data_IF_112609684766
#
_entry.id   IF_112609684766
#
_cell.length_a   1.000
_cell.length_b   1.000
_cell.length_c   1.000
_cell.angle_alpha   90.00
_cell.angle_beta   90.00
_cell.angle_gamma   90.00
#
_symmetry.space_group_name_H-M   'P 1'
#
loop_
_entity.id
_entity.type
_entity.pdbx_description
1 polymer ?
#
# COMPACT_ATOMS: atom_id res chain seq x y z
N UNK A 1 -11.44 -12.77 19.09
CA UNK A 1 -11.60 -11.63 18.30
C UNK A 1 -10.00 -12.11 17.61
N UNK A 2 -9.96 -12.27 16.43
CA UNK A 2 -8.95 -11.89 15.81
C UNK A 2 -8.27 -10.90 14.44
N UNK A 3 -7.12 -10.74 14.24
CA UNK A 3 -5.76 -9.68 14.21
C UNK A 3 -7.09 -8.54 13.31
N UNK A 4 -7.64 -8.86 12.33
CA UNK A 4 -8.52 -8.23 11.15
C UNK A 4 -9.99 -7.77 11.94
N UNK A 5 -10.34 -8.53 12.80
CA UNK A 5 -11.68 -8.19 13.53
C UNK A 5 -11.30 -6.73 14.55
N UNK A 6 -10.32 -7.00 14.75
CA UNK A 6 -8.88 -5.87 15.57
C UNK A 6 -9.14 -4.83 15.33
N UNK A 7 -8.50 -4.89 13.86
CA UNK A 7 -8.01 -3.88 12.74
C UNK A 7 -9.66 -3.03 12.94
N UNK A 8 -10.49 -3.51 12.48
CA UNK A 8 -11.42 -3.20 11.63
C UNK A 8 -12.62 -2.38 12.68
N UNK A 9 -12.79 -2.78 13.84
CA UNK A 9 -12.99 -2.52 14.98
C UNK A 9 -12.44 -1.03 15.90
N UNK A 10 -11.23 -0.99 15.55
CA UNK A 10 -10.23 0.46 15.42
C UNK A 10 -10.29 1.13 14.91
N UNK A 11 -10.65 1.10 13.14
CA UNK A 11 -11.48 1.99 12.60
C UNK A 11 -12.44 2.32 12.52
N UNK A 12 -13.57 1.25 13.15
CA UNK A 12 -14.55 1.83 13.58
C UNK A 12 -15.00 3.04 14.59
N UNK A 13 -14.03 2.86 15.47
CA UNK A 13 -13.85 3.75 16.82
C UNK A 13 -13.41 4.60 16.24
N UNK A 14 -12.35 4.81 15.04
CA UNK A 14 -11.68 6.37 14.63
C UNK A 14 -12.46 6.73 13.52
N UNK A 15 -14.00 6.12 13.26
CA UNK A 15 -15.19 7.22 12.60
C UNK A 15 -15.12 6.62 11.72
N UNK A 16 -14.47 5.96 10.72
CA UNK A 16 -14.38 4.83 9.31
C UNK A 16 -15.29 3.99 9.28
N UNK A 17 -16.68 4.22 8.99
CA UNK A 17 -17.95 3.37 8.28
C UNK A 17 -17.79 2.80 6.79
N UNK A 18 -16.72 3.33 5.85
CA UNK A 18 -16.89 2.85 4.74
C UNK A 18 -15.13 2.15 4.23
N UNK A 19 -15.32 0.95 4.07
CA UNK A 19 -13.79 0.01 2.90
C UNK A 19 -14.28 -0.07 1.59
N UNK A 20 -13.82 0.97 0.68
CA UNK A 20 -13.89 0.31 -0.46
C UNK A 20 -12.38 -0.56 -0.84
N UNK A 21 -13.17 -1.96 -1.64
CA UNK A 21 -11.93 -3.28 -1.75
C UNK A 21 -12.03 -3.29 -3.07
N UNK A 22 -10.56 -4.19 -3.33
CA UNK A 22 -10.81 -4.71 -4.75
C UNK A 22 -9.70 -5.92 -3.44
N UNK A 23 -10.36 -7.05 -3.29
CA UNK A 23 -9.12 -7.48 -2.44
C UNK A 23 -9.04 -8.98 -3.31
N UNK A 24 -8.07 -9.90 -2.92
CA UNK A 24 -7.65 -10.96 -3.54
C UNK A 24 -7.24 -11.86 -2.29
N UNK A 25 -6.65 -12.63 -2.33
CA UNK A 25 -6.26 -13.84 -1.65
C UNK A 25 -5.41 -13.94 -0.43
N UNK A 26 -5.41 -12.71 -0.85
CA UNK A 26 -4.57 -12.62 0.84
C UNK A 26 -5.19 -11.56 1.86
N UNK A 27 -6.33 -11.15 1.26
CA UNK A 27 -7.22 -9.99 2.12
C UNK A 27 -8.08 -10.72 2.49
N UNK A 28 -8.39 -11.72 2.19
CA UNK A 28 -9.89 -12.89 2.86
C UNK A 28 -9.61 -13.18 4.01
N UNK A 29 -9.34 -12.85 5.22
CA UNK A 29 -9.21 -12.82 6.54
C UNK A 29 -9.46 -11.04 6.90
N UNK A 30 -9.67 -10.56 5.99
CA UNK A 30 -10.20 -9.02 6.39
C UNK A 30 -11.41 -8.76 6.12
N UNK A 31 -11.99 -9.41 4.89
CA UNK A 31 -13.45 -9.67 3.86
C UNK A 31 -14.07 -10.21 5.02
N UNK A 32 -13.61 -11.59 5.32
CA UNK A 32 -14.53 -12.20 6.38
C UNK A 32 -14.64 -11.41 7.67
N UNK A 33 -14.11 -10.62 8.11
CA UNK A 33 -13.82 -10.11 9.37
C UNK A 33 -15.34 -9.12 9.16
N UNK A 34 -15.33 -8.17 7.85
CA UNK A 34 -16.05 -7.53 7.53
C UNK A 34 -17.51 -8.13 7.83
N UNK A 35 -18.15 -9.29 7.86
CA UNK A 35 -19.09 -9.76 7.79
C UNK A 35 -19.75 -10.07 9.14
N UNK A 36 -18.38 -9.72 10.17
CA UNK A 36 -18.59 -9.75 11.79
C UNK A 36 -19.01 -8.60 12.27
N UNK A 37 -18.77 -7.17 11.24
CA UNK A 37 -18.62 -6.13 11.98
C UNK A 37 -19.46 -5.02 11.17
N UNK A 38 -21.27 -5.18 11.52
CA UNK A 38 -21.68 -4.52 10.08
C UNK A 38 -22.04 -2.82 10.10
N UNK A 39 -20.74 -2.12 11.12
CA UNK A 39 -20.44 -1.15 11.06
C UNK A 39 -19.82 -0.54 10.24
N UNK A 40 -19.22 -1.56 9.63
CA UNK A 40 -18.14 -1.08 8.57
C UNK A 40 -18.59 -1.72 7.08
N UNK A 41 -19.38 -0.73 6.36
CA UNK A 41 -20.00 -0.73 4.82
C UNK A 41 -18.71 -1.40 4.17
N UNK A 42 -18.53 -2.54 3.61
CA UNK A 42 -17.63 -3.18 2.41
C UNK A 42 -18.39 -2.86 1.11
N UNK A 43 -17.18 -2.20 0.43
CA UNK A 43 -18.00 -1.65 -1.02
C UNK A 43 -16.57 -2.51 -2.14
N UNK A 44 -17.52 -3.00 -2.73
CA UNK A 44 -16.39 -4.10 -3.69
C UNK A 44 -16.09 -2.65 -4.88
N UNK A 45 -15.10 -2.67 -5.47
CA UNK A 45 -14.88 -2.12 -6.62
C UNK A 45 -13.77 -3.27 -7.46
N UNK A 46 -13.71 -2.85 -8.66
CA UNK A 46 -12.89 -3.34 -9.65
C UNK A 46 -11.64 -3.12 -9.92
N UNK A 47 -11.01 -2.06 -9.72
CA UNK A 47 -9.75 -2.04 -9.73
C UNK A 47 -9.52 -0.67 -8.67
N UNK A 48 -8.67 -1.11 -8.08
CA UNK A 48 -7.84 -0.27 -7.19
C UNK A 48 -7.67 1.41 -7.21
N UNK A 49 -7.41 1.99 -8.67
CA UNK A 49 -7.83 3.29 -8.73
C UNK A 49 -9.17 3.72 -8.59
N UNK A 50 -9.81 2.92 -8.80
CA UNK A 50 -11.23 3.53 -8.25
C UNK A 50 -11.72 3.30 -6.74
N UNK A 51 -11.03 2.30 -6.38
CA UNK A 51 -11.62 2.39 -4.42
C UNK A 51 -10.63 3.59 -4.09
N UNK A 52 -9.04 3.47 -4.24
CA UNK A 52 -8.96 5.08 -3.78
C UNK A 52 -9.46 6.39 -4.09
N UNK A 53 -9.86 6.56 -5.24
CA UNK A 53 -10.74 7.63 -5.93
C UNK A 53 -11.93 7.70 -5.10
N UNK A 54 -12.42 6.68 -4.64
CA UNK A 54 -13.63 6.84 -4.53
C UNK A 54 -13.69 7.13 -2.89
N UNK A 55 -12.41 6.49 -2.17
CA UNK A 55 -12.41 6.95 -0.82
C UNK A 55 -11.83 8.44 -0.22
N UNK A 56 -11.43 8.87 -1.39
CA UNK A 56 -10.67 10.24 -2.11
C UNK A 56 -12.22 11.30 -1.96
N UNK A 57 -13.30 10.54 -2.78
CA UNK A 57 -14.32 11.64 -3.06
C UNK A 57 -15.23 11.40 -1.85
N UNK A 58 -15.23 10.27 -1.26
CA UNK A 58 -16.21 10.03 0.09
C UNK A 58 -15.53 11.08 1.00
N UNK A 59 -14.46 10.63 1.45
CA UNK A 59 -13.75 11.65 2.44
C UNK A 59 -14.14 12.88 2.17
N UNK A 60 -14.13 13.55 1.26
CA UNK A 60 -14.50 15.35 0.96
C UNK A 60 -16.17 15.15 1.67
N UNK A 61 -16.54 14.42 0.50
CA UNK A 61 -17.96 15.14 1.13
C UNK A 61 -18.75 14.66 1.84
N UNK A 62 -18.30 13.37 2.72
CA UNK A 62 -19.27 12.97 4.04
C UNK A 62 -18.56 13.60 5.42
N UNK A 63 -17.24 14.21 5.01
CA UNK A 63 -16.36 14.97 6.47
C UNK A 63 -15.97 13.91 6.71
N UNK A 64 -15.57 12.50 6.90
CA UNK A 64 -15.45 11.50 7.24
C UNK A 64 -14.35 10.59 6.82
N UNK A 65 -13.24 9.90 7.68
CA UNK A 65 -12.14 8.81 6.93
C UNK A 65 -13.01 7.82 6.26
N UNK A 66 -12.20 7.33 5.22
CA UNK A 66 -12.59 6.23 4.70
C UNK A 66 -11.45 5.28 4.39
N UNK A 67 -11.70 3.81 4.89
CA UNK A 67 -10.56 2.74 4.12
C UNK A 67 -10.61 2.49 3.08
N UNK A 68 -9.43 2.08 2.26
CA UNK A 68 -9.36 1.21 1.34
C UNK A 68 -8.41 -0.13 1.66
N UNK A 69 -8.92 -1.37 0.79
CA UNK A 69 -8.24 -2.71 1.26
C UNK A 69 -8.10 -3.06 -0.39
N UNK A 70 -6.28 -2.64 -0.31
CA UNK A 70 -5.81 -3.29 -1.93
C UNK A 70 -5.11 -4.00 -1.51
N UNK A 71 -5.07 -5.13 -2.77
CA UNK A 71 -4.26 -6.37 -3.10
C UNK A 71 -2.98 -6.09 -3.75
N UNK A 72 -2.07 -6.34 -1.92
CA UNK A 72 -0.14 -6.47 -2.17
C UNK A 72 0.37 -5.05 -2.93
N UNK A 73 1.11 -5.80 -3.47
CA UNK A 73 2.23 -4.50 -4.49
C UNK A 73 1.64 -3.91 -5.54
N UNK A 74 0.86 -4.74 -6.29
CA UNK A 74 0.16 -4.15 -7.85
C UNK A 74 -1.08 -3.39 -7.12
N UNK A 75 -1.77 -3.71 -6.30
CA UNK A 75 -3.22 -2.99 -6.13
C UNK A 75 -2.34 -1.58 -5.52
N UNK A 76 -1.33 -1.81 -4.57
CA UNK A 76 -0.83 -0.65 -4.20
C UNK A 76 -0.50 0.46 -5.25
N UNK A 77 0.26 -0.19 -6.22
CA UNK A 77 1.01 0.39 -7.13
C UNK A 77 -1.08 0.93 -8.30
N UNK A 78 -1.61 0.37 -8.36
CA UNK A 78 -2.52 1.23 -9.22
C UNK A 78 -3.78 1.97 -8.44
N UNK A 79 -3.38 1.76 -7.40
CA UNK A 79 -3.96 3.19 -6.41
C UNK A 79 -3.59 4.35 -6.17
N UNK A 80 -1.80 4.38 -6.37
CA UNK A 80 -0.58 5.41 -6.04
C UNK A 80 -1.55 6.78 -6.63
N UNK A 81 -1.57 7.00 -7.61
CA UNK A 81 -2.45 8.39 -8.45
C UNK A 81 -3.38 9.02 -7.43
N UNK A 82 -4.48 8.33 -6.96
CA UNK A 82 -5.33 9.03 -6.26
C UNK A 82 -5.24 9.04 -4.87
N UNK A 83 -4.42 8.30 -4.27
CA UNK A 83 -3.75 8.24 -2.97
C UNK A 83 -2.67 9.22 -2.83
N UNK A 84 -1.64 9.70 -3.92
CA UNK A 84 -1.06 11.16 -3.77
C UNK A 84 -1.98 12.22 -3.70
N UNK A 85 -3.26 12.47 -4.79
CA UNK A 85 -3.50 13.62 -4.55
C UNK A 85 -4.69 13.42 -3.30
N UNK A 86 -5.37 12.66 -2.37
CA UNK A 86 -6.27 12.53 -1.37
C UNK A 86 -4.43 13.24 -0.06
N UNK A 87 -3.16 12.57 -0.46
CA UNK A 87 -2.66 13.08 0.89
C UNK A 87 -2.05 14.61 0.16
N UNK A 88 -2.13 14.94 -1.24
CA UNK A 88 -2.05 16.57 -1.19
C UNK A 88 -2.92 17.54 -0.66
N UNK A 89 -4.34 17.01 -0.78
CA UNK A 89 -5.37 17.33 -0.33
C UNK A 89 -5.53 17.24 1.18
N UNK A 90 -4.94 16.41 1.57
CA UNK A 90 -4.98 16.26 3.23
C UNK A 90 -6.50 15.49 3.64
N UNK A 91 -6.81 14.94 2.82
CA UNK A 91 -8.36 13.83 2.96
C UNK A 91 -7.39 12.60 3.67
N UNK A 92 -8.56 12.70 4.38
CA UNK A 92 -8.43 11.43 5.51
C UNK A 92 -9.24 10.05 4.79
N UNK A 93 -7.65 9.05 4.35
CA UNK A 93 -8.19 7.16 3.76
C UNK A 93 -6.87 6.94 4.33
N UNK A 94 -7.78 6.01 5.54
CA UNK A 94 -6.95 5.00 5.54
C UNK A 94 -6.14 3.86 4.55
N UNK A 95 -5.30 3.43 4.32
CA UNK A 95 -5.00 2.30 3.41
C UNK A 95 -4.61 1.26 4.49
N UNK A 96 -4.94 -0.13 3.83
CA UNK A 96 -4.93 -1.52 4.32
C UNK A 96 -4.40 -2.15 3.01
N UNK A 97 -2.95 -2.80 2.77
CA UNK A 97 -2.59 -3.02 1.69
C UNK A 97 -2.32 -4.89 2.52
N UNK A 98 -2.72 -5.90 1.61
CA UNK A 98 -2.24 -7.50 2.04
C UNK A 98 -0.77 -7.26 2.01
N UNK A 99 -0.88 -8.64 2.60
CA UNK A 99 0.92 -8.98 2.45
C UNK A 99 1.30 -10.00 2.28
N UNK A 100 2.06 -10.98 1.77
CA UNK A 100 1.87 -12.40 1.59
C UNK A 100 2.92 -12.94 2.79
N UNK A 101 2.77 -14.10 3.92
CA UNK A 101 3.25 -14.57 4.68
C UNK A 101 4.69 -14.78 4.62
N UNK A 102 5.66 -14.35 5.21
CA UNK A 102 7.22 -14.77 4.73
C UNK A 102 7.52 -16.23 4.28
N UNK A 103 6.75 -16.85 4.98
CA UNK A 103 6.81 -18.57 3.96
C UNK A 103 7.58 -18.83 2.72
N UNK A 104 6.05 -17.76 2.33
CA UNK A 104 5.48 -17.89 0.82
C UNK A 104 6.82 -16.83 -0.22
N UNK A 105 6.96 -16.06 0.58
CA UNK A 105 8.13 -15.21 0.07
C UNK A 105 9.53 -15.75 -0.41
N UNK A 106 9.91 -16.48 0.84
CA UNK A 106 11.20 -17.72 0.24
C UNK A 106 11.10 -18.48 -0.53
N UNK A 107 9.45 -19.05 -1.14
CA UNK A 107 9.32 -20.07 -2.06
C UNK A 107 8.76 -19.51 -3.55
N UNK A 108 8.65 -18.69 -3.59
CA UNK A 108 7.83 -18.09 -4.90
C UNK A 108 8.75 -16.75 -5.37
N UNK A 109 9.76 -16.86 -6.03
CA UNK A 109 10.09 -15.52 -6.37
C UNK A 109 9.26 -14.74 -7.08
N UNK A 110 8.37 -14.98 -7.91
CA UNK A 110 7.69 -14.54 -9.06
C UNK A 110 6.30 -13.58 -7.94
N UNK A 111 6.10 -13.65 -6.97
CA UNK A 111 5.25 -12.66 -6.25
C UNK A 111 5.72 -12.64 -4.85
N UNK A 112 7.06 -11.96 -4.85
CA UNK A 112 7.62 -11.13 -4.20
C UNK A 112 7.52 -9.78 -3.98
N UNK A 113 6.00 -9.25 -3.75
CA UNK A 113 5.57 -7.92 -3.67
C UNK A 113 6.76 -7.11 -3.15
N UNK A 114 7.56 -6.40 -3.66
CA UNK A 114 8.63 -5.08 -2.92
C UNK A 114 7.69 -3.97 -2.34
N UNK A 115 6.50 -4.73 -2.21
CA UNK A 115 5.87 -3.84 -1.13
C UNK A 115 6.25 -2.98 -0.54
N UNK A 116 7.63 -3.81 0.14
CA UNK A 116 8.17 -2.73 0.99
C UNK A 116 9.66 -1.76 0.32
N UNK A 117 9.68 -1.98 -0.77
CA UNK A 117 10.42 -1.32 -2.05
C UNK A 117 10.11 -0.35 -2.86
N UNK A 118 8.63 0.20 -2.41
CA UNK A 118 8.41 1.40 -3.64
C UNK A 118 9.08 2.59 -2.65
N UNK A 119 9.43 3.74 -3.70
CA UNK A 119 9.99 4.85 -3.42
C UNK A 119 9.63 5.92 -1.91
N UNK A 120 10.52 5.82 -1.48
CA UNK A 120 10.02 6.39 0.08
C UNK A 120 9.13 7.82 0.19
N UNK A 121 8.72 8.23 -1.06
CA UNK A 121 7.38 8.90 -1.01
C UNK A 121 6.22 8.59 -0.79
N UNK A 122 6.04 7.11 -0.60
CA UNK A 122 4.69 6.68 -0.47
C UNK A 122 5.47 5.88 1.08
N UNK A 123 6.41 6.60 1.61
CA UNK A 123 6.27 5.71 3.37
C UNK A 123 6.10 6.59 4.40
N UNK A 124 5.84 7.74 3.84
CA UNK A 124 5.35 8.82 5.26
C UNK A 124 3.86 8.54 5.85
N UNK A 125 3.17 7.53 5.47
CA UNK A 125 2.38 6.91 5.98
C UNK A 125 1.69 5.71 6.16
N UNK A 126 2.83 4.94 5.63
CA UNK A 126 2.46 3.24 5.93
C UNK A 126 3.76 2.50 6.87
N UNK A 127 3.39 2.93 8.18
CA UNK A 127 3.71 1.76 9.29
C UNK A 127 3.57 0.42 9.13
N UNK A 128 4.34 -0.52 8.48
CA UNK A 128 4.08 -2.25 8.79
C UNK A 128 5.05 -2.18 10.17
N UNK A 129 4.01 -3.16 11.08
CA UNK A 129 4.54 -3.06 12.22
C UNK A 129 6.20 -4.57 12.36
N UNK A 130 6.83 -4.07 12.31
CA UNK A 130 7.74 -5.34 12.82
C UNK A 130 8.69 -5.24 12.06
N UNK A 131 9.53 -4.43 11.05
CA UNK A 131 10.39 -3.92 10.29
C UNK A 131 11.87 -3.38 10.90
N UNK A 132 12.64 -3.45 12.02
CA UNK A 132 14.00 -2.66 11.80
C UNK A 132 14.74 -2.25 10.67
N UNK A 133 15.25 -1.19 10.50
CA UNK A 133 15.98 -0.47 9.31
C UNK A 133 16.75 -1.01 9.26
N UNK A 134 17.35 -2.50 7.85
CA UNK A 134 18.87 -2.88 7.73
C UNK A 134 19.41 -1.74 7.04
N UNK A 135 20.87 -1.37 7.65
CA UNK A 135 21.25 -0.63 7.15
C UNK A 135 21.46 -0.59 5.68
N UNK A 136 21.48 0.29 4.91
CA UNK A 136 21.18 0.00 3.40
C UNK A 136 23.07 -0.13 2.92
N UNK A 137 23.15 -1.06 1.92
CA UNK A 137 24.51 -1.04 1.53
C UNK A 137 24.68 0.43 0.61
N UNK A 138 25.71 0.56 0.67
CA UNK A 138 26.45 2.05 -0.30
C UNK A 138 26.47 1.51 -1.78
N UNK A 139 25.65 1.99 -2.73
CA UNK A 139 26.14 1.72 -4.13
C UNK A 139 27.61 1.51 -4.27
N UNK A 140 28.51 1.12 -4.96
CA UNK A 140 29.95 1.46 -5.44
C UNK A 140 29.55 2.89 -6.53
N UNK A 141 31.24 3.49 -6.08
CA UNK A 141 31.32 4.35 -6.92
C UNK A 141 31.49 4.06 -8.43
N UNK A 142 30.49 4.54 -9.48
CA UNK A 142 31.24 4.62 -10.39
C UNK A 142 32.34 4.96 -11.03
N UNK A 143 32.93 4.44 -11.73
CA UNK A 143 34.65 4.14 -12.13
C UNK A 143 34.64 5.40 -13.20
N UNK A 144 35.76 6.45 -12.90
CA UNK A 144 36.37 6.96 -13.61
C UNK A 144 36.11 6.71 -15.22
N UNK A 145 35.97 7.66 -16.00
CA UNK A 145 35.79 7.28 -17.85
C UNK A 145 37.27 7.18 -18.13
N UNK A 146 37.78 5.79 -18.58
CA UNK A 146 38.76 5.77 -19.46
C UNK A 146 39.45 6.75 -20.61
N UNK A 147 40.23 7.35 -20.04
CA UNK A 147 41.10 8.03 -20.93
C UNK A 147 41.19 8.04 -22.22
N UNK A 148 40.45 8.18 -23.31
CA UNK A 148 40.82 8.24 -24.52
C UNK A 148 41.92 8.96 -25.15
N UNK A 149 43.00 8.11 -25.65
CA UNK A 149 44.61 8.02 -25.97
C UNK A 149 44.48 8.87 -27.31
N UNK A 150 44.71 10.40 -27.20
CA UNK A 150 44.92 10.84 -28.55
C UNK A 150 45.67 10.35 -29.35
N UNK A 151 45.25 9.25 -30.60
CA UNK A 151 46.40 9.39 -31.25
C UNK A 151 46.35 10.40 -32.65
N UNK A 152 47.46 11.22 -32.49
CA UNK A 152 47.72 12.11 -33.53
C UNK A 152 48.52 10.98 -34.30
N UNK A 153 47.79 11.14 -35.66
CA UNK A 153 48.27 11.28 -36.97
C UNK A 153 49.14 12.20 -37.63
N UNK A 154 50.29 11.79 -37.91
CA UNK A 154 51.09 13.13 -38.85
C UNK A 154 50.88 12.53 -40.13
#
# INVERSE_FOLDING_TARGET
>A
MNGAQALINTLVDGGVQVCFANPGTSEMHFVAALDTVPQMRGVLVLFEGVATGAADGYARIADRPAAVLLHLGPGLGNGLANLHNARRARVPVVVVVGDTPSITKSTTPHWNPTSTRWPAASRDGCAAPGTAPTSRPTPPRPSPPADRARTSRR
#
